data_IF_974907611532
#
_entry.id   IF_974907611532
#
_cell.length_a   1.000
_cell.length_b   1.000
_cell.length_c   1.000
_cell.angle_alpha   90.00
_cell.angle_beta   90.00
_cell.angle_gamma   90.00
#
_symmetry.space_group_name_H-M   'P 1'
#
loop_
_entity.id
_entity.type
_entity.pdbx_description
1 polymer ?
#
# COMPACT_ATOMS: atom_id res chain seq x y z
N UNK A 1 1.05 -33.63 -21.18
CA UNK A 1 0.02 -33.30 -21.99
C UNK A 1 0.27 -31.24 -21.44
N UNK A 2 0.74 -30.49 -21.72
CA UNK A 2 0.40 -28.93 -20.99
C UNK A 2 -1.02 -28.85 -20.97
N UNK A 3 -1.44 -27.67 -20.38
CA UNK A 3 -3.19 -27.87 -20.71
C UNK A 3 -2.89 -26.42 -21.80
N UNK A 4 -3.29 -26.42 -22.58
CA UNK A 4 -3.74 -25.16 -23.47
C UNK A 4 -4.21 -23.79 -22.83
N UNK A 5 -4.65 -23.73 -22.12
CA UNK A 5 -4.91 -22.68 -21.26
C UNK A 5 -3.71 -21.62 -20.58
N UNK A 6 -2.98 -22.95 -20.30
CA UNK A 6 -1.68 -22.33 -19.41
C UNK A 6 -0.26 -21.95 -20.95
N UNK A 7 -0.50 -22.57 -21.98
CA UNK A 7 0.13 -21.99 -23.33
C UNK A 7 -0.14 -20.82 -23.84
N UNK A 8 -1.44 -20.44 -23.56
CA UNK A 8 -2.29 -19.19 -24.18
C UNK A 8 -1.86 -18.23 -22.98
N UNK A 9 -1.88 -18.47 -21.80
CA UNK A 9 -1.00 -17.10 -20.67
C UNK A 9 0.36 -17.00 -20.66
N UNK A 10 1.05 -17.75 -21.25
CA UNK A 10 2.44 -17.76 -21.58
C UNK A 10 2.58 -17.06 -22.88
N UNK A 11 2.08 -17.21 -23.83
CA UNK A 11 2.12 -16.62 -24.60
C UNK A 11 1.38 -15.30 -24.81
N UNK A 12 0.24 -14.53 -24.60
CA UNK A 12 0.10 -13.71 -24.30
C UNK A 12 0.84 -12.69 -23.62
N UNK A 13 1.21 -13.05 -22.26
CA UNK A 13 2.83 -12.62 -21.49
C UNK A 13 3.94 -12.42 -22.08
N UNK A 14 4.63 -13.16 -22.81
CA UNK A 14 5.05 -12.92 -23.52
C UNK A 14 5.39 -12.33 -25.10
N UNK A 15 3.94 -11.84 -25.18
CA UNK A 15 3.97 -10.75 -26.45
C UNK A 15 3.92 -9.37 -25.62
N UNK A 16 3.20 -9.40 -24.56
CA UNK A 16 2.86 -7.61 -24.12
C UNK A 16 4.59 -7.44 -23.44
N UNK A 17 5.46 -8.37 -23.18
CA UNK A 17 6.28 -8.19 -22.72
C UNK A 17 7.25 -7.74 -24.33
N UNK A 18 7.53 -8.48 -25.83
CA UNK A 18 7.89 -7.88 -26.88
C UNK A 18 7.64 -6.81 -27.28
N UNK A 19 6.18 -6.45 -27.29
CA UNK A 19 5.77 -5.23 -27.90
C UNK A 19 5.60 -4.14 -26.99
N UNK A 20 6.89 -4.11 -25.70
CA UNK A 20 7.12 -3.02 -25.05
C UNK A 20 5.78 -2.34 -24.21
N UNK A 21 4.88 -3.48 -24.27
CA UNK A 21 3.29 -2.92 -22.86
C UNK A 21 3.89 -3.45 -21.73
N UNK A 22 5.34 -2.69 -21.23
CA UNK A 22 6.05 -3.53 -19.86
C UNK A 22 4.09 -2.93 -19.05
N UNK A 23 3.92 -3.63 -18.26
CA UNK A 23 3.29 -3.59 -16.61
C UNK A 23 3.84 -2.37 -16.51
N UNK A 24 3.32 -1.17 -16.38
CA UNK A 24 3.84 0.11 -15.28
C UNK A 24 4.86 -0.81 -14.39
N UNK A 25 5.77 -0.39 -13.68
CA UNK A 25 6.03 -0.68 -12.15
C UNK A 25 4.74 -0.44 -11.30
N UNK A 26 4.37 -1.58 -10.25
CA UNK A 26 3.33 -1.30 -9.47
C UNK A 26 4.06 -1.16 -8.15
N UNK A 27 3.40 -0.37 -6.99
CA UNK A 27 3.27 0.02 -5.83
C UNK A 27 2.34 -1.16 -5.46
N UNK A 28 3.19 -2.06 -3.87
CA UNK A 28 1.73 -2.84 -3.37
C UNK A 28 2.37 -2.04 -1.78
N UNK A 29 0.99 -2.16 -1.53
CA UNK A 29 0.86 -1.27 -0.37
C UNK A 29 0.56 -2.15 1.02
N UNK A 30 0.94 -2.49 2.00
CA UNK A 30 1.26 -3.46 2.82
C UNK A 30 0.20 -2.61 3.74
N UNK A 31 -1.04 -2.72 4.13
CA UNK A 31 -1.64 -1.89 5.61
C UNK A 31 -2.01 -2.56 6.53
N UNK A 32 -1.19 -4.27 6.35
CA UNK A 32 -1.36 -4.75 7.92
C UNK A 32 0.07 -4.41 8.08
N UNK A 33 1.00 -4.46 8.00
CA UNK A 33 2.05 -3.56 8.04
C UNK A 33 1.75 -1.85 8.95
N UNK A 34 1.46 -1.40 7.92
CA UNK A 34 0.46 0.46 8.41
C UNK A 34 0.04 -0.04 9.81
N UNK A 35 -1.03 -0.69 10.13
CA UNK A 35 -1.48 -1.09 11.15
C UNK A 35 -0.75 -1.32 12.26
N UNK A 36 -0.11 -1.96 11.96
CA UNK A 36 1.25 -3.04 13.07
C UNK A 36 1.55 -1.96 13.67
N UNK A 37 2.19 -0.42 13.17
CA UNK A 37 3.30 0.24 12.77
C UNK A 37 2.22 1.27 13.61
N UNK A 38 1.34 1.83 13.18
CA UNK A 38 0.44 2.96 14.14
C UNK A 38 0.15 2.10 15.17
N UNK A 39 0.04 0.96 15.47
CA UNK A 39 -0.30 0.09 16.70
C UNK A 39 0.63 0.40 18.34
N UNK A 40 2.04 0.20 17.41
CA UNK A 40 3.21 0.03 17.90
C UNK A 40 3.52 1.56 18.57
N UNK A 41 3.20 2.41 17.80
CA UNK A 41 3.87 4.42 17.76
C UNK A 41 2.74 4.48 19.00
N UNK A 42 1.21 4.39 18.78
CA UNK A 42 0.47 4.65 19.85
C UNK A 42 0.70 3.97 21.44
N UNK A 43 1.18 2.97 21.26
CA UNK A 43 1.84 2.33 23.07
C UNK A 43 2.92 2.61 23.17
N UNK A 44 3.55 3.47 22.53
CA UNK A 44 4.71 4.23 22.99
C UNK A 44 4.24 5.62 23.56
N UNK A 45 3.07 6.11 22.98
CA UNK A 45 2.97 7.51 23.58
C UNK A 45 2.27 7.43 25.28
N UNK A 46 2.37 8.20 25.93
CA UNK A 46 2.15 8.18 27.52
C UNK A 46 1.11 8.94 27.47
N UNK A 47 0.36 8.09 28.42
CA UNK A 47 -0.96 8.12 28.29
C UNK A 47 -0.91 9.60 29.41
N UNK A 48 -0.23 9.80 30.18
CA UNK A 48 -0.56 11.09 30.95
C UNK A 48 -0.24 12.13 29.70
N UNK A 49 -0.04 12.50 28.71
CA UNK A 49 0.30 13.39 27.76
C UNK A 49 -0.83 13.52 26.98
N UNK A 50 -1.50 14.40 26.54
CA UNK A 50 -2.39 14.59 25.25
C UNK A 50 -1.81 14.82 24.27
N UNK A 51 -1.20 13.77 23.81
CA UNK A 51 -0.63 14.29 22.46
C UNK A 51 -1.54 13.49 21.38
N UNK A 52 -1.40 14.31 20.51
CA UNK A 52 -1.71 13.85 19.06
C UNK A 52 -1.04 13.56 17.94
N UNK A 53 -1.50 12.54 16.89
CA UNK A 53 -0.80 12.22 16.04
C UNK A 53 -1.23 12.77 14.98
N UNK A 54 -0.09 13.43 14.34
CA UNK A 54 -0.94 13.46 12.66
C UNK A 54 -0.05 13.33 11.70
N UNK A 55 -0.73 12.84 10.54
CA UNK A 55 0.25 12.43 8.92
C UNK A 55 0.62 13.47 8.48
N UNK A 56 1.75 13.42 7.81
CA UNK A 56 2.29 14.19 7.30
C UNK A 56 2.12 13.98 5.17
N UNK A 57 1.20 14.27 4.84
CA UNK A 57 0.74 14.06 3.84
C UNK A 57 1.76 14.05 2.70
N UNK A 58 2.79 15.06 2.56
CA UNK A 58 3.80 15.08 1.92
C UNK A 58 4.39 13.63 1.82
N UNK A 59 4.34 12.87 2.38
CA UNK A 59 5.35 11.65 2.59
C UNK A 59 4.81 10.53 2.00
N UNK A 60 3.48 10.47 1.83
CA UNK A 60 2.35 9.96 0.91
C UNK A 60 0.94 10.00 0.44
N UNK A 61 0.80 11.05 -0.41
CA UNK A 61 -1.21 11.34 -0.44
C UNK A 61 -1.61 10.44 -1.20
N UNK A 62 -1.56 9.27 -1.52
CA UNK A 62 -2.41 8.22 -1.84
C UNK A 62 -3.54 7.91 -1.41
N UNK A 63 -4.73 8.30 -1.74
CA UNK A 63 -5.84 8.06 -1.16
C UNK A 63 -6.60 6.78 -0.41
N UNK A 64 -5.95 5.99 -1.06
CA UNK A 64 -6.09 4.56 0.08
C UNK A 64 -5.43 4.53 1.25
N UNK A 65 -4.53 5.16 1.25
CA UNK A 65 -3.70 5.18 2.53
C UNK A 65 -4.19 6.40 3.59
N UNK A 66 -4.82 7.38 3.08
CA UNK A 66 -5.41 8.25 3.14
C UNK A 66 -6.64 8.02 4.26
N UNK A 67 -7.32 7.03 3.46
CA UNK A 67 -8.49 6.82 3.80
C UNK A 67 -8.81 5.62 4.92
N UNK A 68 -7.51 4.75 4.68
CA UNK A 68 -7.19 3.80 5.72
C UNK A 68 -6.96 4.54 7.61
N UNK A 69 -6.08 5.86 7.01
CA UNK A 69 -5.88 6.51 8.12
C UNK A 69 -6.62 7.13 9.30
N UNK A 70 -7.95 7.36 8.38
CA UNK A 70 -8.54 8.95 8.75
C UNK A 70 -9.12 8.45 10.25
N UNK A 71 -9.20 6.97 10.65
CA UNK A 71 -10.39 7.10 11.50
C UNK A 71 -9.01 6.28 12.73
N UNK A 72 -7.83 6.64 12.22
CA UNK A 72 -6.54 5.82 12.97
C UNK A 72 -5.69 7.64 13.63
N UNK A 73 -5.95 8.26 12.97
CA UNK A 73 -4.94 9.62 13.18
C UNK A 73 -5.70 10.63 13.98
N UNK A 74 -5.27 11.61 14.55
CA UNK A 74 -5.54 12.90 14.97
C UNK A 74 -6.25 13.97 13.66
N UNK A 75 -5.03 14.06 12.97
CA UNK A 75 -5.17 14.74 11.41
C UNK A 75 -4.01 14.97 10.79
N UNK A 76 -3.98 15.52 9.74
CA UNK A 76 -3.03 16.02 8.46
C UNK A 76 -2.19 17.05 8.92
N UNK A 77 -0.89 17.01 8.44
CA UNK A 77 0.32 18.09 8.43
C UNK A 77 0.59 18.32 6.85
#
# INVERSE_FOLDING_TARGET
>A
MINKKIQQVVLESLQNFLNGNFISPCVVYDFGLLETVLDEFKNQIPVTFNYQLFYAVKANSNEKILEFLVDKIDGVD
#
